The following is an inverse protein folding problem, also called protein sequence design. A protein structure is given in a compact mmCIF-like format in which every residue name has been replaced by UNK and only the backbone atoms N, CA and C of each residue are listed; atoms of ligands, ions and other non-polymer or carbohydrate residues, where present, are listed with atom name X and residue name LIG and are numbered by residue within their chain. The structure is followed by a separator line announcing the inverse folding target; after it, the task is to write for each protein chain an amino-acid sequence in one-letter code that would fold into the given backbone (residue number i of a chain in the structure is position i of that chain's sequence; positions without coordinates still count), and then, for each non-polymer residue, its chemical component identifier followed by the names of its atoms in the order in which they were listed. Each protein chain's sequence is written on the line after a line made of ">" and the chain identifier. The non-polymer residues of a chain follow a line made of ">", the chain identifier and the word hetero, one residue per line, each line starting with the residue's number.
data_IF_298838611902
#
_entry.id   IF_298838611902
#
_cell.length_a   1.000
_cell.length_b   1.000
_cell.length_c   1.000
_cell.angle_alpha   90.00
_cell.angle_beta   90.00
_cell.angle_gamma   90.00
#
_symmetry.space_group_name_H-M   'P 1'
#
loop_
_entity.id
_entity.type
_entity.pdbx_description
1 polymer ?
#
# COMPACT_ATOMS: atom_id res chain seq x y z
N UNK A 1 -12.01 11.61 -21.91
CA UNK A 1 -12.13 11.29 -20.31
C UNK A 1 -12.78 11.01 -19.83
N UNK A 2 -13.67 10.28 -19.22
CA UNK A 2 -14.78 10.42 -18.27
C UNK A 2 -14.78 10.65 -16.89
N UNK A 3 -15.35 11.40 -16.03
CA UNK A 3 -15.02 11.60 -14.33
C UNK A 3 -14.90 10.08 -14.13
N UNK A 4 -15.79 9.03 -14.01
CA UNK A 4 -15.63 7.71 -13.83
C UNK A 4 -14.41 6.82 -14.33
N UNK A 5 -13.69 7.32 -15.21
CA UNK A 5 -12.25 6.39 -15.36
C UNK A 5 -11.40 7.24 -15.22
N UNK A 6 -11.27 8.53 -14.54
CA UNK A 6 -10.40 9.44 -13.65
C UNK A 6 -10.42 8.48 -12.33
N UNK A 7 -11.31 8.41 -11.65
CA UNK A 7 -11.71 7.57 -10.39
C UNK A 7 -11.25 6.46 -10.52
N UNK A 8 -11.25 6.01 -11.32
CA UNK A 8 -10.75 4.60 -11.95
C UNK A 8 -9.53 4.23 -11.65
N UNK A 9 -8.53 5.03 -12.51
CA UNK A 9 -7.39 5.25 -12.88
C UNK A 9 -6.68 5.46 -11.73
N UNK A 10 -7.09 6.52 -10.10
CA UNK A 10 -6.80 7.07 -9.09
C UNK A 10 -6.60 6.36 -8.24
N UNK A 11 -7.81 5.25 -8.32
CA UNK A 11 -8.11 3.91 -7.09
C UNK A 11 -6.81 3.01 -7.67
N UNK A 12 -7.02 2.73 -9.05
CA UNK A 12 -5.93 1.51 -9.28
C UNK A 12 -4.67 1.76 -8.78
N UNK A 13 -4.29 2.77 -8.96
CA UNK A 13 -2.94 3.78 -8.78
C UNK A 13 -2.81 3.72 -6.40
N UNK A 14 -3.67 3.68 -6.53
CA UNK A 14 -3.97 3.85 -4.69
C UNK A 14 -3.56 2.48 -4.26
N UNK A 15 -4.36 1.83 -4.89
CA UNK A 15 -4.39 0.32 -4.67
C UNK A 15 -2.77 -0.53 -5.15
N UNK A 16 -2.29 -0.19 -6.13
CA UNK A 16 -1.19 -1.06 -6.48
C UNK A 16 -0.07 -0.11 -5.62
N UNK A 17 0.51 1.11 -5.45
CA UNK A 17 0.53 1.90 -4.78
C UNK A 17 0.97 1.19 -3.18
N UNK A 18 0.20 1.16 -2.34
CA UNK A 18 -0.22 0.46 -0.61
C UNK A 18 0.29 -1.03 -0.64
N UNK A 19 -0.40 -2.13 -1.92
CA UNK A 19 -0.10 -3.26 -1.46
C UNK A 19 1.04 -3.48 -2.44
N UNK A 20 1.58 -3.40 -3.65
CA UNK A 20 2.86 -3.91 -4.81
C UNK A 20 3.85 -3.20 -4.55
N UNK A 21 4.16 -2.23 -4.25
CA UNK A 21 4.78 -0.95 -4.62
C UNK A 21 5.77 -1.20 -3.57
N UNK A 22 7.33 -1.36 -3.41
CA UNK A 22 7.94 -1.56 -2.80
C UNK A 22 9.20 -0.39 -2.79
N UNK A 23 9.13 -0.04 -1.09
CA UNK A 23 10.41 1.18 -1.11
C UNK A 23 11.47 0.52 -0.11
N UNK A 24 12.78 0.86 -0.44
CA UNK A 24 13.84 0.84 0.22
C UNK A 24 14.12 1.66 1.35
N UNK A 25 13.76 2.82 2.09
CA UNK A 25 13.53 3.04 2.99
C UNK A 25 12.88 2.21 4.27
N UNK A 26 11.96 1.29 3.94
CA UNK A 26 10.98 0.61 4.85
C UNK A 26 11.54 -0.85 4.55
N UNK A 27 12.88 -1.13 4.19
CA UNK A 27 12.94 -2.32 3.92
C UNK A 27 12.46 -3.53 3.09
N UNK A 28 12.34 -2.61 1.54
CA UNK A 28 11.98 -2.93 0.38
C UNK A 28 10.11 -3.68 0.80
N UNK A 29 9.62 -3.16 1.75
CA UNK A 29 8.03 -3.88 1.78
C UNK A 29 7.52 -2.92 1.32
N UNK A 30 6.01 -3.03 0.86
CA UNK A 30 4.72 -2.08 0.49
C UNK A 30 3.85 -1.43 2.21
N UNK A 31 3.90 -0.51 1.15
CA UNK A 31 3.44 0.35 2.67
C UNK A 31 2.17 -0.41 3.99
N UNK A 32 1.14 -1.53 2.76
CA UNK A 32 0.25 -2.16 3.47
C UNK A 32 1.41 -3.39 4.51
N UNK A 33 2.46 -3.95 3.85
CA UNK A 33 2.83 -4.54 4.65
C UNK A 33 4.36 -4.54 5.86
N UNK A 34 4.21 -3.18 5.53
CA UNK A 34 5.15 -2.32 6.38
C UNK A 34 4.06 -1.97 7.77
N UNK A 35 3.08 -1.59 7.67
CA UNK A 35 2.27 -1.25 8.05
C UNK A 35 1.69 -3.03 9.28
N UNK A 36 1.79 -3.63 9.10
CA UNK A 36 1.26 -5.40 9.05
C UNK A 36 2.63 -5.58 10.21
N UNK A 37 3.67 -4.57 9.78
CA UNK A 37 5.18 -5.70 10.28
C UNK A 37 5.25 -5.11 11.71
N UNK A 38 4.68 -3.99 11.66
CA UNK A 38 4.45 -2.78 12.97
C UNK A 38 3.68 -3.45 14.21
N UNK A 39 2.30 -3.92 13.28
CA UNK A 39 1.36 -4.35 14.55
C UNK A 39 1.67 -6.15 14.77
N UNK A 40 2.23 -6.75 13.99
CA UNK A 40 2.34 -8.37 14.60
C UNK A 40 3.09 -7.80 16.10
N UNK A 41 4.00 -6.97 16.42
CA UNK A 41 4.54 -7.33 17.91
C UNK A 41 3.71 -6.53 19.03
N UNK A 42 2.71 -6.14 18.43
CA UNK A 42 1.40 -5.85 19.53
C UNK A 42 0.58 -6.54 19.31
N UNK A 43 0.31 -7.94 18.48
CA UNK A 43 -0.83 -8.82 18.70
C UNK A 43 0.03 -10.54 19.76
N UNK A 44 1.51 -10.34 19.64
CA UNK A 44 1.84 -11.62 20.28
C UNK A 44 2.39 -10.71 21.84
N UNK A 45 1.86 -9.76 22.64
CA UNK A 45 2.45 -9.37 24.07
C UNK A 45 0.84 -9.64 24.82
#
# INVERSE_FOLDING_TARGET
>A
MHRSELVAAVDNWMNFYNTRRRHSTIGMLSPHNYEQSLNAPIMAA
#
